data_IF_910427765409
#
_entry.id   IF_910427765409
#
_cell.length_a   1.000
_cell.length_b   1.000
_cell.length_c   1.000
_cell.angle_alpha   90.00
_cell.angle_beta   90.00
_cell.angle_gamma   90.00
#
_symmetry.space_group_name_H-M   'P 1'
#
loop_
_entity.id
_entity.type
_entity.pdbx_description
1 polymer ?
#
# COMPACT_ATOMS: atom_id res chain seq x y z
N UNK A 1 -6.97 -21.04 10.66
CA UNK A 1 -7.17 -19.82 10.37
C UNK A 1 -5.68 -19.33 8.92
N UNK A 2 -6.06 -19.49 8.24
CA UNK A 2 -4.85 -18.77 6.86
C UNK A 2 -4.59 -17.32 7.33
N UNK A 3 -3.28 -16.95 7.76
CA UNK A 3 -2.74 -15.77 7.74
C UNK A 3 -2.59 -14.85 6.65
N UNK A 4 -2.78 -13.81 6.79
CA UNK A 4 -3.07 -12.80 5.36
C UNK A 4 -1.59 -11.90 6.43
N UNK A 5 -0.56 -11.76 5.41
CA UNK A 5 0.30 -10.29 6.55
C UNK A 5 0.19 -8.92 5.51
N UNK A 6 0.58 -7.88 5.52
CA UNK A 6 0.68 -7.04 4.69
C UNK A 6 1.99 -5.93 5.36
N UNK A 7 2.92 -6.02 4.42
CA UNK A 7 4.15 -4.92 5.09
C UNK A 7 4.02 -4.03 4.63
N UNK A 8 4.01 -2.85 5.27
CA UNK A 8 3.85 -1.45 4.58
C UNK A 8 4.97 -0.67 4.98
N UNK A 9 5.77 0.73 4.33
CA UNK A 9 6.44 1.42 4.43
C UNK A 9 6.35 2.39 3.14
N UNK A 10 6.65 3.86 4.30
CA UNK A 10 6.79 5.33 3.32
C UNK A 10 7.81 5.46 3.43
N UNK A 11 7.51 6.08 2.02
CA UNK A 11 8.75 7.13 1.49
C UNK A 11 8.46 8.02 0.74
N UNK A 12 9.26 8.72 0.11
CA UNK A 12 9.57 9.96 -1.04
C UNK A 12 10.21 9.49 -2.23
N UNK A 13 8.90 9.73 -3.47
CA UNK A 13 10.05 9.09 -4.51
C UNK A 13 10.42 10.18 -4.77
N UNK A 14 12.11 10.64 -5.36
CA UNK A 14 12.26 11.82 -5.67
C UNK A 14 12.29 11.25 -7.36
N UNK A 15 12.00 11.85 -8.08
CA UNK A 15 11.97 12.20 -9.79
C UNK A 15 13.28 12.91 -9.73
N UNK A 16 14.20 12.28 -10.68
CA UNK A 16 15.66 13.04 -11.10
C UNK A 16 15.29 13.14 -12.38
N UNK A 17 15.58 14.88 -12.64
CA UNK A 17 15.84 14.82 -14.22
C UNK A 17 16.90 15.64 -14.38
N UNK A 18 18.32 15.48 -15.08
CA UNK A 18 19.26 16.30 -15.28
C UNK A 18 20.08 16.64 -14.19
N UNK A 19 19.73 15.60 -13.06
CA UNK A 19 20.68 15.56 -11.67
C UNK A 19 20.14 16.64 -10.71
N UNK A 20 18.91 17.00 -11.34
CA UNK A 20 17.75 17.95 -9.78
C UNK A 20 16.63 17.17 -9.97
N UNK A 21 16.44 17.04 -8.42
CA UNK A 21 15.34 16.70 -7.67
C UNK A 21 14.14 17.34 -8.14
N UNK A 22 12.89 16.85 -9.85
CA UNK A 22 12.19 17.95 -9.98
C UNK A 22 10.71 17.52 -9.66
N UNK A 23 10.37 16.58 -8.89
CA UNK A 23 9.68 16.39 -7.88
C UNK A 23 9.58 15.37 -7.12
N UNK A 24 8.90 15.78 -5.99
CA UNK A 24 9.01 14.49 -4.53
C UNK A 24 7.86 14.13 -3.89
N UNK A 25 7.25 12.64 -4.51
CA UNK A 25 6.18 12.19 -4.73
C UNK A 25 6.22 11.12 -3.27
N UNK A 26 4.84 11.64 -2.20
CA UNK A 26 5.20 10.64 -1.22
C UNK A 26 4.58 9.55 -1.94
N UNK A 27 4.93 8.28 -1.64
CA UNK A 27 4.50 6.83 -1.56
C UNK A 27 4.68 6.10 -0.40
N UNK A 28 3.64 4.88 -0.79
CA UNK A 28 2.99 4.30 0.16
C UNK A 28 3.46 2.40 -0.27
N UNK A 29 4.65 1.80 0.23
CA UNK A 29 4.74 0.60 -0.45
C UNK A 29 4.33 -0.60 0.38
N UNK A 30 4.69 -1.92 -0.13
CA UNK A 30 4.28 -3.29 0.89
C UNK A 30 4.33 -4.41 -0.14
N UNK A 31 3.74 -5.12 0.74
CA UNK A 31 4.65 -6.90 0.14
C UNK A 31 3.14 -7.31 1.08
N UNK A 32 2.45 -8.42 0.31
CA UNK A 32 1.43 -8.99 0.52
C UNK A 32 1.81 -10.38 0.74
N UNK A 33 1.61 -11.26 2.03
CA UNK A 33 1.82 -12.52 1.64
C UNK A 33 0.92 -13.27 2.39
N UNK A 34 0.17 -14.88 2.02
CA UNK A 34 -0.49 -15.25 2.34
C UNK A 34 0.18 -16.48 2.89
N UNK A 35 -0.05 -17.01 4.04
CA UNK A 35 1.26 -18.23 4.87
C UNK A 35 2.55 -18.04 4.70
N UNK A 36 2.93 -17.08 5.02
CA UNK A 36 4.40 -16.66 4.34
C UNK A 36 4.83 -16.54 2.98
N UNK A 37 3.91 -16.74 1.83
CA UNK A 37 3.79 -16.65 0.49
C UNK A 37 3.80 -15.38 0.20
N UNK A 38 4.69 -14.84 -0.90
CA UNK A 38 4.12 -13.92 -1.89
C UNK A 38 2.95 -14.44 -2.33
N UNK A 39 1.78 -13.13 -2.29
CA UNK A 39 0.67 -13.74 -2.78
C UNK A 39 -0.09 -12.44 -4.14
N UNK A 40 -0.41 -12.45 -4.59
CA UNK A 40 -1.17 -11.69 -5.65
C UNK A 40 -2.44 -11.38 -4.76
N UNK A 41 -2.94 -10.13 -5.10
CA UNK A 41 -3.92 -9.70 -4.02
C UNK A 41 -4.50 -8.20 -4.93
N UNK A 42 -5.09 -7.84 -4.53
CA UNK A 42 -5.91 -6.41 -4.86
C UNK A 42 -5.65 -5.87 -3.54
N UNK A 43 -5.25 -4.68 -3.62
CA UNK A 43 -4.97 -3.43 -2.23
C UNK A 43 -5.26 -2.35 -2.28
N UNK A 44 -6.49 -2.08 -1.33
CA UNK A 44 -7.35 -1.03 -1.70
C UNK A 44 -6.62 0.03 -0.51
N UNK A 45 -6.34 1.14 -0.62
CA UNK A 45 -6.36 2.17 0.23
C UNK A 45 -6.87 3.48 0.81
N UNK A 46 -7.49 3.18 1.98
CA UNK A 46 -8.31 4.26 2.78
C UNK A 46 -7.70 5.24 3.28
N UNK A 47 -8.18 6.35 2.90
CA UNK A 47 -8.05 7.89 4.10
C UNK A 47 -8.76 7.53 5.37
N UNK A 48 -8.08 7.38 6.64
CA UNK A 48 -8.54 6.94 7.91
C UNK A 48 -9.91 7.96 8.34
N UNK A 49 -9.31 9.00 8.13
CA UNK A 49 -10.39 9.86 9.01
C UNK A 49 -12.19 9.77 8.05
N UNK A 50 -11.88 9.26 6.77
CA UNK A 50 -12.75 9.75 5.90
C UNK A 50 -13.45 8.14 5.47
N UNK A 51 -13.06 7.30 5.75
CA UNK A 51 -12.65 5.66 5.59
C UNK A 51 -13.24 5.51 3.70
N UNK A 52 -12.77 7.00 3.24
CA UNK A 52 -13.12 6.56 1.69
C UNK A 52 -12.21 6.69 0.53
N UNK A 53 -12.23 5.43 -0.19
CA UNK A 53 -11.18 4.74 -1.29
C UNK A 53 -10.62 5.90 -1.71
N UNK A 54 -9.34 6.24 -1.39
CA UNK A 54 -8.04 6.53 -2.30
C UNK A 54 -7.33 6.26 -3.57
N UNK A 55 -6.87 4.91 -3.35
CA UNK A 55 -6.34 4.38 -4.34
C UNK A 55 -6.50 2.72 -4.06
N UNK A 56 -6.28 2.04 -5.25
CA UNK A 56 -5.90 0.98 -5.53
C UNK A 56 -4.84 0.18 -6.18
N UNK A 57 -4.45 -0.94 -5.84
CA UNK A 57 -3.34 -1.59 -6.40
C UNK A 57 -3.69 -2.76 -6.74
N UNK A 58 -3.06 -3.74 -8.03
CA UNK A 58 -2.81 -4.95 -7.77
C UNK A 58 -1.69 -5.38 -7.63
N UNK A 59 -0.73 -6.24 -6.80
CA UNK A 59 -0.01 -6.71 -6.47
C UNK A 59 0.92 -7.41 -7.59
N UNK A 60 2.13 -7.10 -8.37
CA UNK A 60 3.10 -7.97 -8.68
C UNK A 60 3.04 -9.66 -8.41
N UNK A 61 3.94 -10.41 -8.68
CA UNK A 61 4.53 -11.72 -9.08
C UNK A 61 4.96 -12.32 -7.31
N UNK A 62 5.69 -11.32 -6.71
CA UNK A 62 6.46 -11.10 -5.38
C UNK A 62 5.14 -10.56 -4.55
N UNK A 63 4.42 -9.99 -4.85
CA UNK A 63 3.11 -9.86 -3.65
C UNK A 63 3.68 -7.97 -3.60
N UNK A 64 4.23 -7.62 -4.01
CA UNK A 64 4.19 -5.92 -4.42
C UNK A 64 3.73 -5.21 -4.76
N UNK A 65 3.37 -4.03 -4.11
CA UNK A 65 2.36 -3.17 -4.24
C UNK A 65 3.17 -1.67 -4.06
N UNK A 66 2.87 -0.62 -4.71
CA UNK A 66 2.96 0.86 -4.95
C UNK A 66 1.94 2.11 -4.67
N UNK A 67 1.30 2.78 -3.56
CA UNK A 67 0.74 3.61 -3.94
C UNK A 67 1.40 5.23 -4.00
N UNK A 68 1.40 5.96 -4.78
CA UNK A 68 2.25 6.91 -4.94
C UNK A 68 1.69 8.65 -5.18
N UNK A 69 1.81 9.63 -4.97
CA UNK A 69 1.35 10.89 -4.71
C UNK A 69 0.03 11.22 -3.82
N UNK A 70 0.51 10.41 -2.64
CA UNK A 70 -0.15 10.96 -1.56
C UNK A 70 -0.09 12.28 -1.22
N UNK A 71 -1.10 12.43 -0.47
CA UNK A 71 -1.15 14.10 0.44
C UNK A 71 -0.42 14.05 1.51
N UNK A 72 0.42 14.59 1.85
CA UNK A 72 0.94 14.55 2.96
C UNK A 72 -0.07 15.49 4.26
N UNK A 73 0.40 14.30 5.70
CA UNK A 73 -0.30 14.82 6.84
C UNK A 73 -1.68 13.65 6.86
N UNK A 74 -1.73 13.27 5.84
CA UNK A 74 -3.02 11.77 6.10
C UNK A 74 -2.49 10.90 6.46
N UNK A 75 -3.69 10.25 7.31
CA UNK A 75 -3.51 8.86 7.76
C UNK A 75 -4.23 8.23 6.99
N UNK A 76 -3.68 6.50 6.43
CA UNK A 76 -4.30 5.70 5.97
C UNK A 76 -3.67 4.32 6.32
N UNK A 77 -5.56 3.73 6.09
CA UNK A 77 -5.31 2.01 6.28
C UNK A 77 -5.42 1.40 5.06
N UNK A 78 -4.66 0.31 4.95
CA UNK A 78 -5.12 -0.53 3.55
C UNK A 78 -5.61 -2.02 3.62
N UNK A 79 -6.52 -2.46 2.63
CA UNK A 79 -7.22 -3.71 2.75
C UNK A 79 -6.74 -4.59 1.98
N UNK A 80 -6.36 -6.01 1.69
CA UNK A 80 -5.74 -6.69 1.16
C UNK A 80 -7.22 -7.87 0.48
N UNK A 81 -7.29 -8.41 -0.69
CA UNK A 81 -8.42 -9.28 -0.85
C UNK A 81 -7.49 -10.18 -2.16
N UNK A 82 -7.46 -11.51 -1.64
CA UNK A 82 -6.67 -12.41 -2.52
C UNK A 82 -7.93 -13.03 -3.29
N UNK A 83 -7.80 -13.87 -4.39
CA UNK A 83 -9.21 -13.27 -5.66
C UNK A 83 -9.95 -14.90 -5.13
N UNK A 84 -9.60 -15.29 -4.27
CA UNK A 84 -10.58 -16.49 -3.48
C UNK A 84 -11.60 -16.38 -3.12
N UNK A 85 -11.86 -14.77 -2.23
CA UNK A 85 -13.19 -14.96 -1.79
C UNK A 85 -12.95 -15.11 0.04
N UNK A 86 -11.96 -15.29 0.15
CA UNK A 86 -12.05 -16.82 1.57
C UNK A 86 -11.09 -15.34 3.06
N UNK A 87 -10.80 -14.96 2.76
CA UNK A 87 -9.80 -14.20 3.47
C UNK A 87 -9.90 -12.53 3.56
N UNK A 88 -10.17 -12.30 4.97
CA UNK A 88 -10.51 -10.70 5.74
C UNK A 88 -9.76 -10.20 5.90
N UNK A 89 -9.32 -9.13 4.99
CA UNK A 89 -8.62 -7.83 5.38
C UNK A 89 -7.47 -7.67 6.87
N UNK A 90 -6.43 -7.58 6.58
CA UNK A 90 -5.61 -7.32 7.60
C UNK A 90 -5.38 -5.37 7.84
N UNK A 91 -5.65 -4.43 8.73
CA UNK A 91 -5.70 -3.54 8.82
C UNK A 91 -4.55 -3.17 9.70
N UNK A 92 -4.08 -2.26 9.09
CA UNK A 92 -2.31 -1.70 9.12
C UNK A 92 -2.90 0.01 9.75
N UNK A 93 -2.96 0.14 10.56
CA UNK A 93 -3.15 1.28 11.29
C UNK A 93 -1.81 2.40 11.45
N UNK A 94 -2.59 3.64 11.43
CA UNK A 94 -1.23 4.76 11.90
C UNK A 94 0.05 4.73 10.65
N UNK A 95 -0.18 4.80 9.52
CA UNK A 95 0.39 5.19 8.14
C UNK A 95 0.83 6.42 7.89
N UNK A 96 1.42 7.23 8.04
CA UNK A 96 1.86 8.89 7.97
C UNK A 96 2.48 9.10 6.74
N UNK A 97 1.96 9.53 5.68
CA UNK A 97 2.82 9.55 4.26
C UNK A 97 4.27 10.68 4.73
N UNK A 98 5.31 10.51 5.20
CA UNK A 98 6.53 11.68 5.46
C UNK A 98 7.37 11.42 3.81
#
# INVERSE_FOLDING_TARGET
MKMIDIGMRSGVLEQYSNGLATNSELSLSGQVRLEGVPARARVVLFERSSSKVCYEAITDFQGRFTFIGLQPNKRFFALAFIRNNQYNAMIFDNLIAK
#
